data_IF_486024803279
#
_entry.id   IF_486024803279
#
_cell.length_a   1.000
_cell.length_b   1.000
_cell.length_c   1.000
_cell.angle_alpha   90.00
_cell.angle_beta   90.00
_cell.angle_gamma   90.00
#
_symmetry.space_group_name_H-M   'P 1'
#
loop_
_entity.id
_entity.type
_entity.pdbx_description
1 polymer ?
#
# COMPACT_ATOMS: atom_id res chain seq x y z
N UNK A 1 13.81 2.40 7.29
CA UNK A 1 14.76 2.56 6.08
C UNK A 1 15.08 1.21 5.22
N UNK A 2 14.86 1.32 4.18
CA UNK A 2 15.71 0.48 3.64
C UNK A 2 16.73 0.76 2.30
N UNK A 3 16.62 2.29 1.94
CA UNK A 3 17.99 2.29 1.14
C UNK A 3 19.05 3.07 1.43
N UNK A 4 20.04 2.37 1.53
CA UNK A 4 21.60 3.34 2.05
C UNK A 4 21.87 4.23 1.03
N UNK A 5 22.76 5.00 1.06
CA UNK A 5 23.65 6.46 0.29
C UNK A 5 23.51 5.95 -0.86
N UNK A 6 22.93 6.43 -1.88
CA UNK A 6 22.85 6.19 -3.29
C UNK A 6 24.67 6.06 -3.61
N UNK A 7 24.69 5.03 -4.89
CA UNK A 7 25.94 4.50 -5.01
C UNK A 7 26.59 6.02 -6.51
N UNK A 8 25.23 6.24 -7.46
CA UNK A 8 25.80 7.22 -7.51
C UNK A 8 24.11 8.82 -6.98
N UNK A 9 24.67 9.62 -7.45
CA UNK A 9 23.68 11.16 -7.62
C UNK A 9 24.08 11.97 -7.73
N UNK A 10 23.85 12.58 -9.01
CA UNK A 10 24.21 14.16 -9.44
C UNK A 10 23.19 15.41 -9.17
N UNK A 11 22.35 15.24 -8.16
CA UNK A 11 21.44 16.25 -7.77
C UNK A 11 20.17 16.34 -8.99
N UNK A 12 20.29 15.56 -10.23
CA UNK A 12 18.83 15.12 -11.05
C UNK A 12 18.52 13.88 -10.94
N UNK A 13 19.65 13.29 -10.85
CA UNK A 13 19.54 11.03 -11.10
C UNK A 13 20.40 11.08 -9.88
N UNK A 14 19.33 9.23 -9.50
CA UNK A 14 20.38 8.82 -8.58
C UNK A 14 19.76 7.30 -8.58
N UNK A 15 21.02 6.65 -8.19
CA UNK A 15 20.84 4.96 -8.35
C UNK A 15 21.49 4.08 -7.26
N UNK A 16 20.54 3.52 -6.66
CA UNK A 16 20.62 2.53 -5.81
C UNK A 16 20.60 0.69 -5.79
N UNK A 17 22.11 0.00 -5.32
CA UNK A 17 21.63 -1.09 -5.49
C UNK A 17 21.12 -1.49 -3.88
N UNK A 18 19.99 -2.27 -3.42
CA UNK A 18 19.24 -2.43 -2.47
C UNK A 18 19.19 -3.69 -2.44
N UNK A 19 19.97 -4.07 -1.03
CA UNK A 19 19.19 -5.99 -0.05
C UNK A 19 18.46 -6.01 0.84
N UNK A 20 17.07 -6.25 0.02
CA UNK A 20 16.01 -6.87 0.77
C UNK A 20 16.52 -8.16 1.91
N UNK A 21 16.26 -8.24 2.78
CA UNK A 21 17.04 -9.66 3.80
C UNK A 21 15.76 -9.36 4.74
N UNK A 22 15.13 -10.87 4.62
CA UNK A 22 14.30 -11.44 5.74
C UNK A 22 14.09 -10.86 7.51
N UNK A 23 15.39 -11.12 7.73
CA UNK A 23 15.37 -11.19 9.22
C UNK A 23 15.71 -9.64 9.58
N UNK A 24 15.83 -8.51 8.56
CA UNK A 24 15.94 -7.50 8.83
C UNK A 24 14.72 -6.62 8.61
N UNK A 25 13.56 -7.26 7.72
CA UNK A 25 12.58 -7.09 7.33
C UNK A 25 11.15 -8.18 7.67
N UNK A 26 11.11 -8.15 8.66
CA UNK A 26 10.13 -9.31 9.26
C UNK A 26 8.93 -9.09 8.94
N UNK A 27 8.44 -7.86 8.47
CA UNK A 27 7.19 -7.67 7.59
C UNK A 27 7.07 -8.68 6.63
N UNK A 28 7.90 -8.69 6.05
CA UNK A 28 7.99 -9.07 4.43
C UNK A 28 7.99 -10.92 4.62
N UNK A 29 8.85 -11.40 5.65
CA UNK A 29 8.43 -12.80 5.52
C UNK A 29 7.17 -13.42 6.06
N UNK A 30 6.61 -12.61 6.62
CA UNK A 30 4.81 -12.54 6.73
C UNK A 30 4.14 -12.49 6.04
N UNK A 31 4.27 -11.58 5.23
CA UNK A 31 3.72 -11.61 3.88
C UNK A 31 3.95 -12.37 2.74
N UNK A 32 3.00 -12.97 3.11
CA UNK A 32 3.26 -14.70 1.85
C UNK A 32 2.06 -14.14 0.88
N UNK A 33 2.43 -14.43 -0.45
CA UNK A 33 1.17 -14.76 -1.62
C UNK A 33 1.34 -16.12 -2.16
N UNK A 34 0.58 -17.00 -1.99
CA UNK A 34 0.54 -18.28 -2.69
C UNK A 34 1.79 -18.90 -1.32
N UNK A 35 1.67 -18.99 -0.11
CA UNK A 35 2.66 -19.54 0.23
C UNK A 35 4.08 -18.82 0.40
N UNK A 36 4.85 -18.07 -0.17
CA UNK A 36 6.06 -17.70 -0.57
C UNK A 36 5.95 -15.78 0.05
N UNK A 37 7.01 -15.41 0.56
CA UNK A 37 7.36 -14.16 0.70
C UNK A 37 7.29 -13.33 -0.17
N UNK A 38 6.90 -12.28 -0.21
CA UNK A 38 6.26 -11.11 -0.96
C UNK A 38 6.73 -10.05 -0.48
N UNK A 39 7.26 -9.14 -1.42
CA UNK A 39 7.84 -7.73 -0.71
C UNK A 39 6.09 -6.81 -0.55
N UNK A 40 5.29 -6.54 0.42
CA UNK A 40 3.78 -5.72 0.40
C UNK A 40 4.11 -4.59 -0.26
N UNK A 41 3.25 -4.14 -1.36
CA UNK A 41 3.28 -2.66 -1.74
C UNK A 41 3.45 -1.53 -1.51
N UNK A 42 3.15 -1.37 -0.40
CA UNK A 42 3.76 -0.70 0.75
C UNK A 42 5.34 -0.39 1.11
N UNK A 43 5.90 -1.14 0.95
CA UNK A 43 7.50 -1.81 0.96
C UNK A 43 7.80 -0.96 -0.05
N UNK A 44 7.42 -1.37 -1.47
CA UNK A 44 7.89 -0.33 -2.23
C UNK A 44 7.45 0.61 -2.93
N UNK A 45 6.44 1.48 -2.41
CA UNK A 45 6.28 2.66 -1.53
C UNK A 45 7.14 3.23 -1.31
N UNK A 46 7.23 2.85 -0.17
CA UNK A 46 8.12 3.36 0.86
C UNK A 46 9.67 3.11 0.70
N UNK A 47 10.19 2.31 -0.28
CA UNK A 47 11.68 2.73 -1.06
C UNK A 47 11.48 3.69 -1.98
N UNK A 48 10.24 4.04 -2.44
CA UNK A 48 10.50 5.27 -3.47
C UNK A 48 10.23 6.50 -2.37
N UNK A 49 9.49 6.21 -1.96
CA UNK A 49 9.34 7.47 -1.15
C UNK A 49 10.92 8.42 -0.15
N UNK A 50 11.45 7.33 0.47
CA UNK A 50 13.26 7.13 0.52
C UNK A 50 14.04 7.90 -0.39
N UNK A 51 13.46 7.34 -1.51
CA UNK A 51 14.43 7.60 -2.90
C UNK A 51 14.04 9.26 -3.43
N UNK A 52 12.90 9.89 -3.14
CA UNK A 52 12.68 10.99 -3.62
C UNK A 52 12.84 12.11 -2.60
N UNK A 53 12.87 11.48 -0.79
CA UNK A 53 13.43 12.15 0.16
C UNK A 53 15.33 12.69 -0.28
N UNK A 54 16.13 12.09 -0.86
CA UNK A 54 17.26 11.93 -0.90
C UNK A 54 17.68 13.32 -1.38
N UNK A 55 16.77 14.01 -2.70
CA UNK A 55 16.85 15.02 -3.46
C UNK A 55 16.85 16.30 -2.82
N UNK A 56 15.87 16.04 -1.72
CA UNK A 56 15.86 17.45 -1.20
C UNK A 56 14.94 17.16 0.50
N UNK A 57 16.15 17.68 1.30
CA UNK A 57 15.84 16.77 2.26
C UNK A 57 14.95 17.74 3.27
N UNK A 58 14.52 19.02 2.70
CA UNK A 58 13.77 19.96 3.63
C UNK A 58 12.17 19.49 3.11
N UNK A 59 12.25 18.58 2.24
CA UNK A 59 10.57 18.62 1.58
C UNK A 59 10.24 17.35 1.79
N UNK A 60 8.91 16.60 2.42
CA UNK A 60 8.34 15.37 2.35
C UNK A 60 7.62 14.79 1.35
N UNK A 61 7.74 13.72 0.77
CA UNK A 61 6.69 13.01 0.15
C UNK A 61 5.21 13.14 0.91
N UNK A 62 4.27 13.67 -0.11
CA UNK A 62 3.15 13.99 0.47
C UNK A 62 2.02 13.78 -0.97
N UNK A 63 2.44 13.07 -2.08
CA UNK A 63 1.47 12.41 -2.69
C UNK A 63 2.15 11.32 -3.82
N UNK A 64 2.12 10.34 -4.06
CA UNK A 64 2.18 9.25 -5.24
C UNK A 64 1.23 8.74 -6.34
N UNK A 65 1.81 9.24 -7.49
CA UNK A 65 1.19 8.87 -8.79
C UNK A 65 1.40 8.21 -9.23
N UNK A 66 0.76 7.34 -10.36
CA UNK A 66 1.14 6.98 -11.66
C UNK A 66 2.02 5.54 -11.47
N UNK A 67 1.26 4.88 -9.86
CA UNK A 67 1.75 3.87 -9.18
C UNK A 67 1.61 2.45 -9.87
N UNK A 68 2.75 1.95 -10.66
CA UNK A 68 2.28 0.58 -11.65
C UNK A 68 3.35 -0.51 -11.37
N UNK A 69 2.50 -2.08 -11.00
CA UNK A 69 3.10 -3.09 -10.18
C UNK A 69 2.82 -4.02 -11.33
N UNK A 70 3.65 -4.31 -12.01
CA UNK A 70 3.68 -5.05 -13.84
C UNK A 70 4.00 -6.50 -12.80
N UNK A 71 4.95 -6.51 -12.18
CA UNK A 71 5.32 -7.89 -11.35
C UNK A 71 5.79 -7.89 -9.96
N UNK A 72 4.90 -8.81 -9.07
CA UNK A 72 5.56 -8.97 -7.38
C UNK A 72 6.89 -9.51 -7.35
N UNK A 73 7.43 -8.51 -6.16
CA UNK A 73 9.08 -9.13 -5.97
C UNK A 73 8.98 -9.96 -4.85
N UNK A 74 7.93 -11.45 -5.44
CA UNK A 74 8.10 -12.24 -4.63
C UNK A 74 9.32 -13.78 -4.83
N UNK A 75 9.93 -14.38 -4.07
CA UNK A 75 10.42 -15.56 -3.78
C UNK A 75 10.45 -16.96 -2.83
N UNK A 76 10.61 -18.01 -2.79
CA UNK A 76 10.68 -18.79 -1.64
C UNK A 76 11.91 -18.62 -0.65
N UNK A 77 11.56 -18.58 1.12
CA UNK A 77 12.26 -17.97 1.68
C UNK A 77 13.88 -18.24 1.43
N UNK A 78 14.24 -19.08 1.50
CA UNK A 78 15.90 -20.02 0.67
C UNK A 78 16.33 -18.77 0.02
N UNK A 79 15.64 -18.16 -1.41
CA UNK A 79 16.34 -17.36 -2.09
C UNK A 79 16.11 -15.59 -1.97
N UNK A 80 16.07 -15.60 -0.11
CA UNK A 80 16.00 -14.35 0.28
C UNK A 80 17.81 -14.12 0.72
N UNK A 81 18.24 -13.20 0.98
CA UNK A 81 18.04 -11.98 0.30
C UNK A 81 17.75 -11.47 -0.74
N UNK A 82 17.47 -10.68 -1.34
CA UNK A 82 16.97 -10.57 -2.33
C UNK A 82 17.29 -8.81 -2.97
N UNK A 83 17.83 -8.59 -4.46
CA UNK A 83 18.59 -7.58 -4.86
C UNK A 83 17.80 -7.07 -5.80
N UNK A 84 17.80 -5.62 -5.76
CA UNK A 84 16.62 -4.36 -6.46
C UNK A 84 17.60 -3.22 -6.87
N UNK A 85 17.56 -3.02 -7.91
CA UNK A 85 17.93 -1.29 -8.51
C UNK A 85 16.77 -0.37 -8.26
N UNK A 86 17.07 0.51 -7.68
CA UNK A 86 16.48 1.80 -7.51
C UNK A 86 17.20 2.41 -8.79
N UNK A 87 16.07 2.74 -9.44
CA UNK A 87 16.70 4.56 -9.84
C UNK A 87 15.83 5.68 -9.96
N UNK A 88 16.71 6.97 -9.51
CA UNK A 88 15.58 7.85 -9.26
C UNK A 88 15.53 9.31 -10.02
N UNK A 89 14.92 9.86 -11.09
CA UNK A 89 15.32 10.99 -11.76
C UNK A 89 13.98 11.98 -11.15
N UNK A 90 14.48 13.18 -10.96
CA UNK A 90 14.12 14.86 -10.19
C UNK A 90 14.05 15.71 -11.16
N UNK A 91 12.27 15.85 -11.34
CA UNK A 91 12.09 17.10 -12.39
C UNK A 91 11.33 18.02 -11.15
N UNK A 92 12.08 19.34 -10.89
CA UNK A 92 11.23 20.19 -9.76
C UNK A 92 10.66 19.35 -8.36
N UNK A 93 9.89 19.22 -8.54
CA UNK A 93 9.30 18.76 -6.83
C UNK A 93 8.68 17.73 -7.14
N UNK A 94 8.50 17.06 -8.20
CA UNK A 94 8.40 15.53 -9.05
C UNK A 94 9.96 14.83 -8.77
N UNK A 95 9.75 13.52 -8.68
CA UNK A 95 10.43 11.95 -8.40
C UNK A 95 10.14 10.84 -8.72
N UNK A 96 10.46 10.78 -10.50
CA UNK A 96 9.92 9.37 -11.07
C UNK A 96 10.80 8.47 -10.59
N UNK A 97 10.94 7.56 -9.68
CA UNK A 97 11.12 6.03 -9.47
C UNK A 97 11.06 5.17 -10.04
N UNK A 98 11.78 4.21 -10.68
CA UNK A 98 11.58 2.83 -10.97
C UNK A 98 12.25 2.04 -9.86
N UNK A 99 11.56 1.01 -9.70
CA UNK A 99 12.19 -0.54 -9.21
C UNK A 99 12.21 -1.91 -9.96
N UNK A 100 13.33 -2.12 -10.06
CA UNK A 100 13.55 -3.60 -10.60
C UNK A 100 14.40 -4.30 -10.48
N UNK A 101 15.04 -6.00 -11.02
CA UNK A 101 16.05 -6.42 -10.83
C UNK A 101 17.19 -5.51 -11.65
N UNK A 102 18.47 -5.88 -10.41
CA UNK A 102 19.71 -5.91 -11.24
C UNK A 102 20.01 -6.18 -12.79
N UNK A 103 20.48 -5.69 -13.80
CA UNK A 103 20.72 -6.05 -14.81
C UNK A 103 21.92 -7.44 -14.93
N UNK A 104 21.62 -8.59 -15.09
CA UNK A 104 22.16 -9.90 -15.04
C UNK A 104 22.40 -9.82 -16.73
N UNK A 105 23.67 -9.85 -17.19
CA UNK A 105 24.21 -10.49 -18.92
C UNK A 105 22.97 -9.70 -19.75
N UNK A 106 22.71 -10.94 -20.52
CA UNK A 106 21.46 -10.65 -21.10
C UNK A 106 20.27 -10.90 -20.95
N UNK A 107 19.87 -11.17 -19.88
CA UNK A 107 18.66 -11.90 -19.29
C UNK A 107 17.66 -9.89 -18.95
N UNK A 108 16.46 -9.64 -19.58
CA UNK A 108 15.81 -8.67 -19.27
C UNK A 108 15.46 -8.51 -17.82
N UNK A 109 15.82 -6.99 -17.40
CA UNK A 109 15.05 -6.61 -15.49
C UNK A 109 13.78 -6.75 -15.63
N UNK A 110 13.48 -7.02 -15.09
CA UNK A 110 12.14 -7.48 -14.33
C UNK A 110 11.70 -6.28 -13.03
N UNK A 111 11.15 -5.54 -13.95
CA UNK A 111 10.29 -4.29 -13.30
C UNK A 111 9.45 -4.93 -11.76
N UNK A 112 9.07 -4.05 -10.77
CA UNK A 112 8.65 -4.52 -9.78
C UNK A 112 7.29 -3.16 -9.54
N UNK A 113 8.46 -1.90 -9.31
CA UNK A 113 7.38 -0.96 -9.47
C UNK A 113 7.95 0.51 -10.13
N UNK A 114 6.85 1.45 -10.76
CA UNK A 114 7.35 2.46 -10.81
C UNK A 114 6.42 3.42 -10.37
N UNK A 115 7.15 4.66 -9.77
CA UNK A 115 5.64 5.69 -9.76
C UNK A 115 6.71 6.93 -9.53
N UNK A 116 5.86 8.28 -9.46
CA UNK A 116 6.24 9.53 -9.32
C UNK A 116 5.44 9.94 -7.88
N UNK A 117 6.94 10.80 -7.49
CA UNK A 117 6.67 10.66 -5.62
C UNK A 117 6.58 12.36 -5.77
N UNK A 118 5.44 13.26 -5.63
CA UNK A 118 5.46 14.86 -5.21
C UNK A 118 5.98 14.93 -3.63
N UNK A 119 6.95 15.85 -3.85
CA UNK A 119 7.75 16.83 -2.61
C UNK A 119 6.88 18.04 -2.13
N UNK A 120 6.41 18.05 -1.09
CA UNK A 120 6.32 19.20 -0.23
C UNK A 120 6.65 19.93 0.74
N UNK A 121 6.65 20.50 1.15
CA UNK A 121 7.17 20.96 2.45
C UNK A 121 5.41 20.63 3.37
N UNK A 122 5.47 20.13 4.17
CA UNK A 122 4.67 19.35 4.83
C UNK A 122 3.60 20.75 5.83
N UNK A 123 2.21 20.91 5.18
CA UNK A 123 1.69 21.80 6.09
C UNK A 123 1.29 21.47 7.47
N UNK A 124 2.08 21.19 8.14
CA UNK A 124 1.27 20.90 9.81
C UNK A 124 1.01 21.82 10.00
N UNK A 125 -0.42 21.81 10.67
CA UNK A 125 -1.06 23.25 11.39
C UNK A 125 -0.05 23.52 12.98
N UNK A 126 0.99 22.66 13.03
CA UNK A 126 1.71 23.01 14.34
C UNK A 126 3.01 23.94 14.12
N UNK A 127 2.84 24.25 12.67
CA UNK A 127 4.52 24.92 12.30
C UNK A 127 4.15 26.30 12.09
N UNK A 128 2.83 26.64 12.57
CA UNK A 128 3.06 28.53 12.96
C UNK A 128 3.59 28.64 14.39
N UNK A 129 3.71 27.76 15.35
CA UNK A 129 3.73 27.96 16.99
C UNK A 129 5.31 27.44 16.94
N UNK A 130 6.23 26.90 15.89
CA UNK A 130 7.17 26.11 16.71
C UNK A 130 8.48 27.50 16.30
N UNK A 131 8.41 28.89 15.72
CA UNK A 131 9.46 29.15 15.49
C UNK A 131 10.54 29.69 16.58
N UNK A 132 10.56 29.06 17.51
CA UNK A 132 11.92 29.29 18.76
C UNK A 132 13.08 27.70 18.74
N UNK A 133 12.68 27.39 18.09
CA UNK A 133 13.96 25.84 18.28
C UNK A 133 14.96 26.29 17.33
N UNK A 134 15.94 26.62 18.23
CA UNK A 134 17.40 27.23 17.47
C UNK A 134 17.83 26.40 16.17
N UNK A 135 17.83 27.20 14.97
CA UNK A 135 18.22 26.25 13.91
C UNK A 135 19.46 25.53 13.88
N UNK A 136 20.36 25.87 14.85
CA UNK A 136 21.66 25.15 15.28
C UNK A 136 21.59 23.26 15.42
N UNK A 137 20.29 23.35 16.31
CA UNK A 137 20.03 22.21 16.24
C UNK A 137 19.28 20.89 15.08
N UNK A 138 19.68 22.26 13.63
CA UNK A 138 18.70 21.48 12.67
C UNK A 138 19.60 21.13 11.47
N UNK A 139 20.26 20.19 12.28
CA UNK A 139 20.24 18.89 11.39
C UNK A 139 19.57 17.82 12.10
N UNK A 140 18.41 18.33 11.44
CA UNK A 140 17.57 17.63 12.01
C UNK A 140 17.05 16.33 11.35
N UNK A 141 16.74 15.12 12.11
CA UNK A 141 16.66 13.90 11.35
C UNK A 141 15.28 13.69 11.27
N UNK A 142 14.72 14.87 11.04
CA UNK A 142 12.36 14.99 11.21
C UNK A 142 12.50 13.80 10.10
N UNK A 143 13.05 13.54 9.26
CA UNK A 143 12.17 12.46 8.46
C UNK A 143 12.94 10.94 8.58
N UNK A 144 13.43 11.14 9.49
CA UNK A 144 14.43 9.44 9.99
C UNK A 144 13.44 8.11 10.56
N UNK A 145 12.84 7.97 9.78
CA UNK A 145 11.82 6.74 9.39
C UNK A 145 10.00 7.11 9.54
N UNK A 146 10.17 8.46 9.17
CA UNK A 146 8.69 8.70 8.82
C UNK A 146 8.06 8.79 6.95
N UNK A 147 8.03 8.38 6.45
CA UNK A 147 7.38 8.45 4.69
C UNK A 147 6.22 8.33 4.54
N UNK A 148 5.45 7.08 5.13
CA UNK A 148 4.30 6.71 5.06
C UNK A 148 3.78 5.52 6.22
N UNK A 149 2.47 5.47 6.89
CA UNK A 149 1.95 4.53 7.06
C UNK A 149 2.16 3.32 6.10
N UNK A 150 2.80 2.72 6.36
CA UNK A 150 2.59 1.66 5.75
C UNK A 150 1.91 0.19 5.60
N UNK A 151 1.48 -0.13 7.44
CA UNK A 151 0.64 -1.00 7.57
C UNK A 151 -0.75 -0.68 7.17
N UNK A 152 -1.06 0.88 7.13
CA UNK A 152 -2.63 1.43 6.67
C UNK A 152 -2.80 1.25 4.99
N UNK A 153 -1.24 1.56 4.80
CA UNK A 153 -1.57 1.49 2.91
C UNK A 153 -1.71 0.13 2.57
N UNK A 154 -1.18 -0.38 3.20
CA UNK A 154 -1.38 -2.32 2.63
C UNK A 154 -2.71 -2.47 3.11
N UNK A 155 -3.09 -2.25 4.02
CA UNK A 155 -4.53 -3.06 4.45
C UNK A 155 -5.39 -2.40 4.18
N UNK A 156 -5.17 -0.89 3.24
CA UNK A 156 -6.59 -0.16 2.22
C UNK A 156 -5.83 -1.17 1.07
N UNK A 157 -4.56 -1.05 0.43
CA UNK A 157 -4.76 -2.23 -1.06
C UNK A 157 -5.32 -3.04 -0.54
N UNK A 158 -5.30 -4.18 0.27
CA UNK A 158 -5.59 -5.38 0.36
C UNK A 158 -7.08 -5.61 0.43
N UNK A 159 -7.90 -4.09 0.73
CA UNK A 159 -9.46 -3.85 0.73
C UNK A 159 -10.04 -3.93 -1.09
N UNK A 160 -8.95 -3.19 -2.02
CA UNK A 160 -9.01 -3.00 -3.57
C UNK A 160 -9.34 -4.04 -4.31
N UNK A 161 -8.04 -5.31 -3.57
CA UNK A 161 -7.78 -6.05 -4.21
C UNK A 161 -7.08 -7.43 -3.75
N UNK A 162 -7.08 -8.56 -3.95
CA UNK A 162 -5.27 -9.43 -3.92
C UNK A 162 -4.23 -8.53 -4.53
N UNK A 163 -3.32 -9.06 -3.91
CA UNK A 163 -1.82 -8.33 -4.12
C UNK A 163 -1.86 -8.70 -5.44
N UNK A 164 -1.63 -9.61 -6.09
CA UNK A 164 -1.21 -10.27 -7.20
C UNK A 164 -2.49 -10.04 -8.02
N UNK A 165 -3.83 -9.59 -8.27
CA UNK A 165 -4.39 -8.98 -9.13
C UNK A 165 -4.31 -7.03 -9.09
N UNK A 166 -3.46 -6.80 -8.32
CA UNK A 166 -3.35 -5.29 -8.31
C UNK A 166 -2.33 -5.24 -9.37
N UNK A 167 -2.70 -4.02 -10.61
CA UNK A 167 -1.71 -3.83 -11.51
C UNK A 167 -1.43 -2.19 -11.39
N UNK A 168 -2.08 -1.31 -10.77
CA UNK A 168 -1.78 -0.10 -10.98
C UNK A 168 -2.49 0.73 -10.01
N UNK A 169 -2.18 2.03 -9.17
CA UNK A 169 -2.85 2.84 -8.57
C UNK A 169 -2.65 4.54 -9.10
N UNK A 170 -3.74 5.26 -9.39
CA UNK A 170 -3.52 6.60 -9.64
C UNK A 170 -2.82 7.27 -9.17
N UNK A 171 -3.24 7.66 -7.84
CA UNK A 171 -3.08 8.33 -6.62
C UNK A 171 -2.87 7.62 -5.76
N UNK A 172 -2.51 8.02 -4.47
CA UNK A 172 -1.76 8.03 -2.99
C UNK A 172 -1.65 9.05 -2.55
N UNK A 173 -2.49 9.62 -2.06
CA UNK A 173 -2.18 11.11 -0.91
C UNK A 173 -2.38 10.48 -0.13
N UNK A 174 -0.89 10.97 0.74
CA UNK A 174 -0.77 11.01 2.40
C UNK A 174 -0.90 12.58 2.96
N UNK A 175 -2.28 12.87 3.64
CA UNK A 175 -2.51 14.45 4.30
C UNK A 175 -1.81 14.50 5.40
N UNK A 176 -1.50 13.17 6.36
CA UNK A 176 -0.59 13.56 7.37
C UNK A 176 0.79 12.68 7.60
N UNK A 177 1.66 13.09 7.58
CA UNK A 177 3.19 12.68 7.36
C UNK A 177 3.55 11.98 8.51
N UNK A 178 2.87 10.72 8.67
CA UNK A 178 3.47 10.19 9.74
C UNK A 178 3.48 8.44 9.97
N UNK A 179 4.22 8.12 10.35
CA UNK A 179 4.33 6.18 10.41
C UNK A 179 3.61 5.53 11.17
N UNK A 180 3.29 4.33 10.84
CA UNK A 180 2.05 3.81 11.71
C UNK A 180 2.17 3.80 13.21
N UNK A 181 3.52 3.81 13.54
CA UNK A 181 3.63 3.60 15.34
C UNK A 181 3.06 5.38 15.54
N UNK A 182 3.59 6.07 15.21
CA UNK A 182 2.98 7.09 15.59
C UNK A 182 1.69 7.91 15.54
N UNK A 183 1.09 6.97 14.23
CA UNK A 183 -0.24 6.96 14.33
C UNK A 183 -1.13 6.39 15.26
N UNK A 184 -0.30 4.75 15.73
CA UNK A 184 -1.00 3.95 16.80
C UNK A 184 -1.06 4.83 18.23
N UNK A 185 -0.16 5.93 18.28
CA UNK A 185 0.16 6.70 19.38
C UNK A 185 -0.78 7.51 19.62
N UNK A 186 -0.79 8.48 18.57
CA UNK A 186 -1.65 9.71 18.16
C UNK A 186 -3.07 9.09 18.49
N UNK A 187 -3.48 8.56 17.57
CA UNK A 187 -5.26 8.05 17.00
C UNK A 187 -5.45 6.59 17.57
N UNK A 188 -4.67 5.60 18.42
CA UNK A 188 -4.99 4.48 18.36
C UNK A 188 -4.69 3.49 17.46
N UNK A 189 -5.08 2.36 17.61
CA UNK A 189 -4.72 1.26 16.76
C UNK A 189 -5.96 1.02 15.83
N UNK A 190 -7.13 1.72 15.97
CA UNK A 190 -7.74 1.46 15.23
C UNK A 190 -7.91 2.07 13.74
N UNK A 191 -8.38 2.11 12.83
CA UNK A 191 -8.10 1.92 11.60
C UNK A 191 -9.77 1.81 10.87
N UNK A 192 -10.44 2.43 10.57
CA UNK A 192 -11.41 2.17 9.48
C UNK A 192 -11.20 2.33 7.94
N UNK A 193 -11.03 1.56 7.46
CA UNK A 193 -11.39 1.11 6.09
C UNK A 193 -12.55 1.70 5.20
N UNK A 194 -12.46 1.85 4.08
CA UNK A 194 -13.90 2.59 3.29
C UNK A 194 -13.26 2.84 1.87
N UNK A 195 -14.56 2.22 0.81
CA UNK A 195 -14.70 1.97 -0.21
C UNK A 195 -15.36 3.71 -0.22
N UNK A 196 -15.77 3.92 -1.55
CA UNK A 196 -16.54 4.85 -2.05
C UNK A 196 -16.38 4.66 -3.56
N UNK A 197 -17.64 4.70 -4.40
CA UNK A 197 -17.75 4.67 -5.85
C UNK A 197 -18.15 6.15 -5.95
N UNK A 198 -17.35 7.11 -6.47
CA UNK A 198 -17.06 8.76 -7.43
C UNK A 198 -17.40 8.46 -8.50
N UNK A 199 -18.01 9.59 -8.96
CA UNK A 199 -17.59 10.01 -10.08
C UNK A 199 -16.57 9.76 -11.41
N UNK A 200 -15.47 10.06 -10.69
CA UNK A 200 -14.03 9.92 -11.41
C UNK A 200 -13.89 8.18 -10.79
N UNK A 201 -14.93 7.11 -10.63
CA UNK A 201 -13.98 5.52 -10.16
C UNK A 201 -14.02 5.32 -8.84
N UNK A 202 -13.50 4.24 -8.47
CA UNK A 202 -13.47 3.67 -7.06
C UNK A 202 -12.57 4.65 -6.36
N UNK A 203 -12.50 5.25 -4.91
CA UNK A 203 -11.71 5.67 -3.84
C UNK A 203 -11.80 4.92 -2.66
N UNK A 204 -10.66 4.59 -2.38
CA UNK A 204 -10.47 4.20 -1.20
C UNK A 204 -9.88 5.10 0.26
N UNK A 205 -10.36 4.96 1.47
CA UNK A 205 -9.84 5.81 2.43
C UNK A 205 -9.42 5.10 3.77
N UNK A 206 -8.25 4.94 4.56
CA UNK A 206 -8.23 4.64 6.13
C UNK A 206 -8.28 5.77 6.61
N UNK A 207 -9.05 5.94 7.57
CA UNK A 207 -9.08 6.86 8.73
C UNK A 207 -9.20 6.29 10.07
N UNK A 208 -9.07 7.20 10.64
CA UNK A 208 -8.81 7.25 12.24
C UNK A 208 -10.14 7.14 12.90
N UNK A 209 -10.26 6.91 13.95
CA UNK A 209 -12.08 7.17 14.99
C UNK A 209 -12.40 8.10 15.19
N UNK A 210 -11.48 9.41 15.06
CA UNK A 210 -12.15 10.43 14.88
C UNK A 210 -12.33 11.19 13.83
N UNK A 211 -12.41 10.26 12.79
CA UNK A 211 -12.18 10.94 11.07
C UNK A 211 -11.54 11.11 10.17
N UNK A 212 -10.04 11.44 11.00
CA UNK A 212 -8.89 11.88 10.41
C UNK A 212 -8.11 11.33 9.40
N UNK A 213 -8.00 11.86 7.97
CA UNK A 213 -7.85 10.61 6.91
C UNK A 213 -6.20 10.72 6.87
N UNK A 214 -5.78 9.37 7.12
CA UNK A 214 -4.52 8.75 6.66
C UNK A 214 -3.85 8.52 5.54
N UNK A 215 -4.37 7.91 4.66
CA UNK A 215 -4.02 7.87 3.37
C UNK A 215 -5.89 7.48 2.12
N UNK A 216 -5.28 7.81 1.30
CA UNK A 216 -6.44 7.93 0.30
C UNK A 216 -5.77 7.53 -1.21
N UNK A 217 -6.85 6.43 -1.55
CA UNK A 217 -6.03 5.69 -2.84
C UNK A 217 -7.28 6.15 -4.26
N UNK A 218 -7.34 6.50 -5.51
CA UNK A 218 -7.81 6.73 -6.56
C UNK A 218 -7.23 5.76 -7.57
N UNK A 219 -8.47 5.64 -8.37
CA UNK A 219 -8.03 4.70 -9.91
C UNK A 219 -7.12 3.73 -9.43
N UNK A 220 -7.95 2.59 -7.92
CA UNK A 220 -6.69 1.12 -8.81
C UNK A 220 -7.58 0.20 -9.11
N UNK A 221 -6.81 -0.15 -10.05
CA UNK A 221 -6.78 -1.16 -10.83
C UNK A 221 -6.45 -2.08 -10.59
N UNK A 222 -7.90 -3.09 -10.24
CA UNK A 222 -6.97 -4.58 -10.06
C UNK A 222 -7.57 -5.86 -11.55
N UNK A 223 -6.64 -6.56 -12.22
CA UNK A 223 -7.04 -7.62 -13.09
C UNK A 223 -7.96 -8.68 -12.80
N UNK A 224 -8.91 -8.06 -11.49
CA UNK A 224 -9.90 -9.51 -11.44
C UNK A 224 -11.07 -9.48 -12.21
N UNK A 225 -10.52 -10.60 -13.18
CA UNK A 225 -11.76 -11.35 -14.31
C UNK A 225 -12.44 -11.71 -13.01
N UNK A 226 -13.34 -11.07 -12.58
CA UNK A 226 -14.96 -11.38 -12.19
C UNK A 226 -15.13 -11.54 -10.67
N UNK A 227 -15.40 -10.26 -10.21
CA UNK A 227 -16.47 -10.10 -8.62
C UNK A 227 -17.97 -10.19 -9.35
N UNK A 228 -18.37 -10.68 -10.11
CA UNK A 228 -20.10 -10.27 -10.70
C UNK A 228 -19.99 -12.07 -10.04
N UNK A 229 -19.79 -12.81 -9.32
CA UNK A 229 -20.27 -14.06 -8.80
C UNK A 229 -20.83 -13.76 -7.41
N UNK A 230 -20.34 -12.58 -6.63
CA UNK A 230 -20.27 -12.59 -5.19
C UNK A 230 -21.28 -12.02 -4.73
N UNK A 231 -22.65 -12.26 -5.84
CA UNK A 231 -23.93 -11.38 -5.50
C UNK A 231 -24.88 -12.49 -4.54
N UNK A 232 -25.07 -11.90 -3.31
CA UNK A 232 -25.86 -12.51 -2.24
C UNK A 232 -25.39 -13.68 -1.86
N UNK A 233 -24.97 -14.31 -0.85
CA UNK A 233 -25.23 -14.72 0.15
C UNK A 233 -26.43 -13.95 1.00
N UNK A 234 -27.84 -14.01 1.06
CA UNK A 234 -28.77 -13.22 1.51
C UNK A 234 -28.50 -14.52 2.88
N UNK A 235 -28.61 -13.66 4.25
CA UNK A 235 -29.07 -14.36 5.45
C UNK A 235 -30.18 -14.32 5.53
N UNK A 236 -31.26 -15.39 4.97
CA UNK A 236 -31.91 -15.51 5.55
C UNK A 236 -32.41 -16.59 7.23
N UNK A 237 -32.17 -16.68 8.03
CA UNK A 237 -33.06 -16.61 9.03
C UNK A 237 -34.23 -15.97 9.23
N UNK A 238 -35.58 -17.02 9.01
CA UNK A 238 -35.66 -18.15 9.85
C UNK A 238 -37.31 -18.43 9.83
N UNK A 239 -37.66 -20.33 9.82
CA UNK A 239 -38.67 -20.32 10.66
C UNK A 239 -38.65 -21.89 10.60
N UNK A 240 -38.92 -22.33 12.00
CA UNK A 240 -39.02 -24.33 12.10
C UNK A 240 -40.39 -24.76 12.00
N UNK A 241 -40.44 -25.45 10.50
CA UNK A 241 -41.93 -25.86 10.34
C UNK A 241 -42.13 -26.77 11.37
N UNK A 242 -43.23 -26.67 12.26
CA UNK A 242 -44.16 -27.38 13.09
C UNK A 242 -44.55 -28.58 12.47
N UNK A 243 -43.93 -29.14 12.90
CA UNK A 243 -45.01 -30.96 13.28
C UNK A 243 -46.63 -30.55 13.07
N UNK A 244 -47.46 -31.20 12.25
CA UNK A 244 -48.74 -31.38 12.41
C UNK A 244 -48.78 -32.99 11.72
N UNK A 245 -49.43 -33.67 12.77
CA UNK A 245 -49.95 -35.01 12.33
C UNK A 245 -51.58 -34.54 12.11
N UNK A 246 -51.69 -35.23 10.89
CA UNK A 246 -53.10 -35.67 10.50
C UNK A 246 -53.01 -37.22 9.66
N UNK A 247 -53.33 -38.12 10.60
CA UNK A 247 -54.18 -39.08 9.24
C UNK A 247 -55.73 -38.82 9.21
N UNK A 248 -56.07 -39.78 8.25
CA UNK A 248 -57.31 -40.32 7.73
C UNK A 248 -57.56 -40.24 6.38
N UNK A 249 -57.48 -41.67 5.68
CA UNK A 249 -58.73 -42.77 5.83
C UNK A 249 -60.03 -42.11 5.06
N UNK A 250 -60.28 -43.74 4.51
CA UNK A 250 -61.45 -43.57 3.30
C UNK A 250 -61.00 -42.88 2.03
N UNK A 251 -61.11 -43.68 0.75
CA UNK A 251 -61.98 -45.26 0.59
C UNK A 251 -62.03 -45.04 -1.11
N UNK A 252 -61.74 -45.97 -2.00
CA UNK A 252 -62.35 -47.33 -2.75
C UNK A 252 -62.78 -46.44 -4.05
N UNK A 253 -62.96 -46.99 -4.82
CA UNK A 253 -63.62 -47.28 -6.44
C UNK A 253 -63.17 -46.23 -7.46
N UNK A 254 -62.84 -46.93 -8.58
CA UNK A 254 -63.13 -48.03 -9.42
C UNK A 254 -62.52 -47.60 -10.85
N UNK A 255 -62.01 -48.65 -11.63
CA UNK A 255 -62.01 -48.74 -12.54
C UNK A 255 -61.40 -48.35 -14.10
N UNK A 256 -60.21 -48.83 -14.74
CA UNK A 256 -60.56 -49.96 -15.66
C UNK A 256 -59.54 -50.59 -16.27
#
# INVERSE_FOLDING_TARGET
MFLPEPERHDGTTALWHVEIDLDRHDGIRRHLVKGQPTAPTASLVQIAAEAAASFARDLAPVRYSNLSLPHLLRAPAERWPRRVHVTATRRGDDVDVSIGSPPVNAVPTVEYAQVSVHLCVPETPEMADWHDVDRELAADNRFNGYLLPGDALEALLRTAGPQESLSSVQAIDIPVPADDRELARLLGAHLDLRRYSTRDGEQYTATTADGTVLVRLRGVVSSNRDLSTMRRHRTGAKTPGRAANRKRSTGERDGG
#
